data_IF_651774048219
#
_entry.id   IF_651774048219
#
_cell.length_a   1.000
_cell.length_b   1.000
_cell.length_c   1.000
_cell.angle_alpha   90.00
_cell.angle_beta   90.00
_cell.angle_gamma   90.00
#
_symmetry.space_group_name_H-M   'P 1'
#
loop_
_entity.id
_entity.type
_entity.pdbx_description
1 polymer ?
#
# COMPACT_ATOMS: atom_id res chain seq x y z
N UNK A 1 -10.14 -7.09 -5.43
CA UNK A 1 -9.03 -7.67 -6.05
C UNK A 1 -7.99 -6.59 -7.10
N UNK A 2 -7.10 -6.12 -6.85
CA UNK A 2 -6.69 -5.00 -7.49
C UNK A 2 -5.20 -5.99 -8.61
N UNK A 3 -4.68 -5.30 -9.81
CA UNK A 3 -3.96 -5.94 -10.86
C UNK A 3 -3.47 -5.32 -11.43
N UNK A 4 -2.10 -4.76 -11.69
CA UNK A 4 -1.70 -3.93 -12.63
C UNK A 4 -1.37 -4.60 -13.90
N UNK A 5 -2.37 -3.52 -14.46
CA UNK A 5 -2.51 -4.24 -16.26
C UNK A 5 -1.51 -3.71 -17.30
N UNK A 6 -0.39 -4.38 -16.56
CA UNK A 6 0.98 -2.78 -17.26
C UNK A 6 1.19 -3.56 -18.20
N UNK A 7 1.54 -3.64 -19.16
CA UNK A 7 2.29 -4.64 -20.67
C UNK A 7 3.30 -4.42 -20.85
N UNK A 8 3.88 -3.25 -20.52
CA UNK A 8 4.88 -2.29 -21.51
C UNK A 8 6.62 -2.36 -21.02
N UNK A 9 6.94 -2.68 -20.05
CA UNK A 9 8.56 -3.23 -19.27
C UNK A 9 8.47 -3.83 -18.69
N UNK A 10 9.61 -4.69 -18.96
CA UNK A 10 10.21 -5.54 -19.11
C UNK A 10 10.67 -5.64 -17.11
N UNK A 11 10.56 -5.22 -16.39
CA UNK A 11 11.04 -4.94 -15.37
C UNK A 11 10.40 -4.72 -14.25
N UNK A 12 9.65 -4.38 -14.58
CA UNK A 12 7.94 -4.41 -13.35
C UNK A 12 7.52 -5.27 -13.08
N UNK A 13 7.41 -6.26 -11.88
CA UNK A 13 6.82 -7.58 -11.59
C UNK A 13 5.01 -7.34 -11.75
N UNK A 14 4.46 -8.37 -12.06
CA UNK A 14 3.33 -8.33 -12.63
C UNK A 14 3.09 -8.35 -10.42
N UNK A 15 1.98 -7.50 -10.03
CA UNK A 15 1.59 -7.27 -8.55
C UNK A 15 0.09 -7.71 -8.82
N UNK A 16 -0.23 -8.83 -7.85
CA UNK A 16 -1.75 -8.67 -7.54
C UNK A 16 -2.24 -8.77 -6.62
N UNK A 17 -2.89 -7.84 -5.61
CA UNK A 17 -3.33 -7.52 -4.49
C UNK A 17 -5.36 -8.24 -4.40
N UNK A 18 -4.77 -9.20 -3.81
CA UNK A 18 -6.31 -10.19 -4.14
C UNK A 18 -6.86 -10.29 -2.35
N UNK A 19 -7.45 -8.82 -2.22
CA UNK A 19 -7.81 -8.02 -1.18
C UNK A 19 -8.96 -7.33 -1.56
N UNK A 20 -10.18 -7.91 -0.66
CA UNK A 20 -11.22 -6.46 -0.44
C UNK A 20 -11.13 -5.36 -0.07
N UNK A 21 -11.50 -3.86 -0.62
CA UNK A 21 -11.47 -2.62 0.03
C UNK A 21 -11.47 -2.67 1.64
N UNK A 22 -10.69 -2.08 2.40
CA UNK A 22 -10.34 -2.70 3.77
C UNK A 22 -8.90 -1.86 3.86
N UNK A 23 -8.86 -1.78 5.48
CA UNK A 23 -7.43 -1.59 5.88
C UNK A 23 -6.42 -2.86 6.51
N UNK A 24 -5.43 -3.19 5.88
CA UNK A 24 -4.64 -4.25 6.13
C UNK A 24 -3.00 -3.82 6.38
N UNK A 25 -2.49 -4.75 7.34
CA UNK A 25 -0.78 -4.29 7.98
C UNK A 25 -0.24 -5.74 7.65
N UNK A 26 1.11 -5.60 6.87
CA UNK A 26 2.01 -6.62 6.83
C UNK A 26 2.51 -7.35 8.10
N UNK A 27 2.17 -8.46 8.06
CA UNK A 27 2.59 -9.24 8.57
C UNK A 27 3.96 -9.08 9.39
N UNK A 28 4.65 -9.35 10.58
CA UNK A 28 5.76 -9.22 10.64
C UNK A 28 6.57 -10.18 10.41
N UNK A 29 6.16 -11.58 10.34
CA UNK A 29 6.67 -12.59 10.37
C UNK A 29 6.84 -13.21 8.63
N UNK A 30 6.79 -12.54 7.75
CA UNK A 30 6.87 -12.56 6.54
C UNK A 30 6.88 -11.16 5.43
N UNK A 31 7.82 -10.37 6.49
CA UNK A 31 8.40 -9.10 5.69
C UNK A 31 9.26 -8.83 4.41
N UNK A 32 9.17 -10.03 4.37
CA UNK A 32 10.21 -9.80 2.90
C UNK A 32 9.76 -9.60 1.62
N UNK A 33 10.18 -8.60 0.99
CA UNK A 33 8.90 -8.14 -0.32
C UNK A 33 8.40 -6.76 0.29
N UNK A 34 8.62 -6.33 1.09
CA UNK A 34 7.22 -4.87 1.24
C UNK A 34 8.43 -3.82 0.40
N UNK A 35 9.19 -3.51 0.38
CA UNK A 35 10.20 -2.44 -0.52
C UNK A 35 9.81 -2.62 -1.92
N UNK A 36 10.62 -3.98 -2.47
CA UNK A 36 10.07 -4.21 -3.80
C UNK A 36 8.48 -3.89 -3.97
N UNK A 37 7.68 -4.03 -3.40
CA UNK A 37 5.87 -4.07 -3.36
C UNK A 37 5.85 -2.23 -3.63
N UNK A 38 6.64 -2.04 -2.60
CA UNK A 38 6.19 -0.18 -2.92
C UNK A 38 7.25 0.20 -3.90
N UNK A 39 8.30 -0.27 -4.49
CA UNK A 39 8.94 -0.01 -5.50
C UNK A 39 8.18 0.30 -6.80
N UNK A 40 7.26 -1.12 -7.05
CA UNK A 40 6.49 -1.33 -8.26
C UNK A 40 4.96 -1.27 -8.17
N UNK A 41 4.78 -0.40 -7.12
CA UNK A 41 3.33 0.49 -6.79
C UNK A 41 3.62 1.80 -7.36
N UNK A 42 5.16 2.49 -7.11
CA UNK A 42 5.42 3.65 -7.66
C UNK A 42 5.71 3.62 -8.96
N UNK A 43 5.61 2.45 -9.95
CA UNK A 43 6.14 2.40 -11.10
C UNK A 43 4.69 2.69 -11.67
N UNK A 44 3.69 2.05 -11.47
CA UNK A 44 2.37 1.93 -11.84
C UNK A 44 1.44 3.46 -11.45
N UNK A 45 1.73 4.11 -10.47
CA UNK A 45 1.15 5.13 -9.79
C UNK A 45 0.63 6.21 -10.91
N UNK A 46 1.24 6.12 -11.72
CA UNK A 46 1.23 6.90 -13.72
C UNK A 46 0.01 6.53 -14.05
N UNK A 47 -1.06 5.67 -13.13
CA UNK A 47 -2.10 4.97 -13.76
C UNK A 47 -3.39 6.08 -12.88
N UNK A 48 -3.20 6.48 -11.85
CA UNK A 48 -3.85 7.04 -10.89
C UNK A 48 -4.69 6.52 -10.21
N UNK A 49 -4.57 5.11 -10.45
CA UNK A 49 -5.49 4.25 -9.06
C UNK A 49 -4.94 3.60 -8.26
N UNK A 50 -3.28 4.14 -7.88
CA UNK A 50 -2.59 3.68 -6.82
C UNK A 50 -1.65 5.17 -6.27
N UNK A 51 -1.87 4.89 -5.09
CA UNK A 51 -0.81 5.88 -4.68
C UNK A 51 0.00 5.25 -3.55
N UNK A 52 1.22 5.63 -3.43
CA UNK A 52 2.57 5.15 -2.53
C UNK A 52 2.66 5.79 -2.31
N UNK A 53 3.05 6.44 -0.86
CA UNK A 53 3.62 7.03 0.16
C UNK A 53 4.09 7.02 1.29
N UNK A 54 5.67 7.58 1.17
CA UNK A 54 6.74 7.15 2.11
C UNK A 54 7.12 8.12 3.14
N UNK A 55 7.49 7.92 4.23
CA UNK A 55 7.66 8.91 5.24
C UNK A 55 8.77 10.01 4.56
N UNK A 56 9.69 10.05 3.75
CA UNK A 56 10.18 11.46 2.89
C UNK A 56 9.30 12.13 2.57
N UNK A 57 8.00 11.96 1.96
CA UNK A 57 7.00 12.72 1.11
C UNK A 57 6.51 13.39 2.03
N UNK A 58 6.86 13.31 3.20
CA UNK A 58 6.46 14.48 3.99
C UNK A 58 6.89 15.57 4.01
N UNK A 59 7.90 15.50 4.20
CA UNK A 59 9.11 16.31 4.32
C UNK A 59 9.09 17.57 2.77
N UNK A 60 7.92 16.56 1.67
CA UNK A 60 8.02 17.87 0.10
C UNK A 60 6.48 17.71 0.22
N UNK A 61 5.74 17.47 1.24
CA UNK A 61 4.38 18.53 1.37
C UNK A 61 3.95 18.40 0.62
N UNK A 62 3.31 16.63 0.03
CA UNK A 62 2.89 16.57 -1.29
C UNK A 62 1.68 16.43 -0.37
N UNK A 63 0.53 16.52 -1.46
CA UNK A 63 -0.84 16.85 -1.08
C UNK A 63 -1.42 15.42 -0.99
N UNK A 64 -1.66 14.33 -0.39
CA UNK A 64 -2.26 12.97 -0.10
C UNK A 64 -3.46 13.18 -0.86
N UNK A 65 -4.35 14.00 -0.24
CA UNK A 65 -5.51 13.91 -0.21
C UNK A 65 -6.43 14.29 -1.57
N UNK A 66 -5.58 14.94 -2.36
CA UNK A 66 -5.98 14.87 -3.42
C UNK A 66 -5.40 13.59 -4.73
N UNK A 67 -4.73 13.60 -4.32
CA UNK A 67 -3.73 11.91 -4.99
C UNK A 67 -4.61 10.26 -4.38
N UNK A 68 -5.57 10.72 -3.54
CA UNK A 68 -6.49 9.62 -2.75
C UNK A 68 -8.22 9.35 -3.71
N UNK A 69 -8.73 10.40 -4.12
CA UNK A 69 -9.69 10.51 -4.94
C UNK A 69 -10.21 9.12 -5.51
N UNK A 70 -8.95 9.39 -6.25
CA UNK A 70 -9.53 8.37 -7.35
C UNK A 70 -8.56 6.49 -7.13
N UNK A 71 -7.70 6.85 -6.01
CA UNK A 71 -6.94 5.77 -5.92
C UNK A 71 -7.79 4.68 -5.38
N UNK A 72 -7.72 3.32 -5.75
CA UNK A 72 -7.92 1.82 -5.74
C UNK A 72 -6.94 1.47 -4.73
N UNK A 73 -5.76 1.77 -4.51
CA UNK A 73 -4.69 0.95 -3.24
C UNK A 73 -4.23 2.41 -3.55
N UNK A 74 -4.02 2.27 -1.98
CA UNK A 74 -3.13 3.19 -1.20
C UNK A 74 -2.09 2.29 -0.24
N UNK A 75 -0.92 2.84 -0.66
CA UNK A 75 0.25 2.17 0.48
C UNK A 75 1.13 3.63 1.18
N UNK A 76 1.12 2.66 2.29
CA UNK A 76 2.03 3.47 3.67
C UNK A 76 2.98 3.16 3.82
N UNK A 77 4.45 3.16 3.35
CA UNK A 77 5.68 2.91 3.88
C UNK A 77 6.10 3.53 5.04
N UNK A 78 6.69 2.36 6.33
CA UNK A 78 7.04 2.88 7.25
C UNK A 78 6.31 3.76 8.11
N UNK A 79 4.62 3.55 7.94
CA UNK A 79 3.75 4.11 8.53
C UNK A 79 3.71 4.63 10.20
N UNK A 80 4.30 4.24 10.87
CA UNK A 80 5.37 4.48 12.58
C UNK A 80 5.61 5.65 12.28
N UNK A 81 6.27 6.31 11.36
CA UNK A 81 6.34 7.31 10.89
C UNK A 81 5.78 8.48 11.10
N UNK A 82 4.52 8.42 10.74
CA UNK A 82 3.84 8.96 10.43
C UNK A 82 2.81 9.88 11.87
N UNK A 83 3.01 8.94 12.98
CA UNK A 83 2.12 9.25 14.17
C UNK A 83 0.73 9.38 13.89
N UNK A 84 0.34 8.34 13.01
CA UNK A 84 -1.14 8.46 12.78
C UNK A 84 -1.78 9.52 12.36
N UNK A 85 -0.96 10.35 11.50
CA UNK A 85 -1.02 11.69 10.84
C UNK A 85 -2.63 11.81 9.64
N UNK A 86 -2.35 10.23 8.72
CA UNK A 86 -3.26 10.43 8.17
C UNK A 86 -4.76 8.72 7.98
N UNK A 87 -4.68 9.29 9.64
CA UNK A 87 -6.18 8.18 10.72
C UNK A 87 -7.40 8.45 9.62
N UNK A 88 -7.36 10.04 9.41
CA UNK A 88 -8.77 10.35 8.55
C UNK A 88 -9.21 10.40 7.42
N UNK A 89 -8.48 9.97 6.55
CA UNK A 89 -7.87 9.72 5.13
C UNK A 89 -8.34 8.14 5.59
N UNK A 90 -7.66 7.52 6.17
CA UNK A 90 -7.65 6.04 6.01
C UNK A 90 -9.21 5.86 6.32
N UNK A 91 -9.71 6.08 7.68
CA UNK A 91 -11.19 5.67 7.65
C UNK A 91 -11.91 6.18 6.62
N UNK A 92 -11.73 6.85 6.21
CA UNK A 92 -12.74 7.58 5.24
C UNK A 92 -12.81 6.67 3.55
N UNK A 93 -11.57 6.35 2.66
CA UNK A 93 -11.21 5.85 1.99
C UNK A 93 -11.53 3.88 2.41
N UNK A 94 -11.40 3.47 3.34
CA UNK A 94 -11.62 2.23 3.88
C UNK A 94 -12.55 1.41 3.11
N UNK A 95 -13.65 2.25 2.93
CA UNK A 95 -14.98 1.15 2.38
C UNK A 95 -14.88 1.33 0.44
N UNK A 96 -13.56 1.87 0.23
CA UNK A 96 -13.39 2.29 -1.49
C UNK A 96 -11.77 1.74 -1.90
N UNK A 97 -11.27 1.87 -1.61
CA UNK A 97 -9.74 1.43 -1.28
C UNK A 97 -9.25 0.12 -0.77
N UNK A 98 -8.46 0.04 -1.08
CA UNK A 98 -7.05 -1.43 -0.50
C UNK A 98 -5.84 -0.59 0.09
N UNK A 99 -6.09 -0.29 1.25
CA UNK A 99 -4.82 0.51 1.60
C UNK A 99 -3.94 -0.62 2.71
N UNK A 100 -3.22 -0.22 2.36
CA UNK A 100 -1.75 -1.37 2.87
C UNK A 100 -0.72 -0.52 3.61
N UNK A 101 -0.63 -0.85 4.70
CA UNK A 101 0.22 -0.37 5.64
C UNK A 101 1.73 -1.11 6.14
N UNK A 102 2.66 -0.44 5.87
CA UNK A 102 4.03 -1.25 6.59
C UNK A 102 4.12 -0.53 7.88
N UNK A 103 3.93 -1.05 8.70
CA UNK A 103 3.97 -0.44 10.59
C UNK A 103 4.72 -1.75 11.31
N UNK A 104 5.91 -1.23 12.04
CA UNK A 104 6.85 -1.67 12.84
C UNK A 104 6.30 -1.97 14.17
N UNK A 105 5.65 -1.08 14.54
CA UNK A 105 4.53 -1.17 15.59
C UNK A 105 3.04 -1.35 15.68
N UNK A 106 2.03 -2.22 15.12
CA UNK A 106 0.94 -1.94 15.45
C UNK A 106 -0.03 -1.64 16.12
N UNK A 107 0.90 -1.58 17.74
CA UNK A 107 -0.05 -1.11 19.01
C UNK A 107 -0.41 0.49 18.90
N UNK A 108 0.53 1.35 18.13
CA UNK A 108 0.07 2.63 18.08
C UNK A 108 -0.59 3.05 16.81
N UNK A 109 -1.46 1.86 16.23
CA UNK A 109 -2.78 2.45 14.77
C UNK A 109 -4.07 2.15 15.68
N UNK A 110 -4.45 3.57 15.54
CA UNK A 110 -5.68 3.75 15.78
C UNK A 110 -6.85 3.46 14.76
N UNK A 111 -6.46 2.56 13.99
CA UNK A 111 -7.58 2.33 12.88
C UNK A 111 -7.66 0.65 12.91
N UNK A 112 -8.73 0.35 12.80
CA UNK A 112 -9.02 -0.64 12.44
C UNK A 112 -8.64 -1.79 11.23
N UNK A 113 -7.84 -2.99 11.49
CA UNK A 113 -6.80 -3.18 11.01
C UNK A 113 -6.96 -5.14 10.47
N UNK A 114 -6.84 -5.41 8.61
CA UNK A 114 -6.68 -6.89 9.32
C UNK A 114 -5.64 -7.50 8.71
N UNK A 115 -4.46 -8.23 8.90
CA UNK A 115 -3.34 -8.60 8.33
C UNK A 115 -3.07 -9.49 7.20
N UNK A 116 -2.39 -8.80 6.41
CA UNK A 116 -1.85 -9.40 5.34
C UNK A 116 -0.49 -10.01 5.12
N UNK A 117 -0.21 -10.82 3.80
CA UNK A 117 1.07 -11.34 3.68
C UNK A 117 1.56 -10.87 2.18
N UNK A 118 2.53 -10.96 2.05
CA UNK A 118 3.45 -11.16 0.50
C UNK A 118 3.87 -12.53 0.02
N UNK A 119 3.03 -12.84 -0.96
CA UNK A 119 4.51 -13.83 -1.57
C UNK A 119 5.16 -13.77 -2.87
N UNK A 120 6.19 -13.70 -3.30
CA UNK A 120 6.83 -13.43 -4.18
C UNK A 120 7.54 -14.49 -5.18
N UNK A 121 7.40 -14.44 -6.66
CA UNK A 121 8.09 -15.32 -7.58
C UNK A 121 9.23 -14.36 -8.07
N UNK A 122 10.07 -14.82 -8.98
CA UNK A 122 11.01 -13.79 -9.82
C UNK A 122 10.04 -12.57 -10.55
N UNK A 123 8.90 -12.86 -11.13
CA UNK A 123 8.19 -11.90 -12.03
C UNK A 123 7.01 -11.69 -11.59
N UNK A 124 6.70 -11.88 -10.08
CA UNK A 124 5.36 -12.01 -9.41
C UNK A 124 5.00 -11.60 -7.84
N UNK A 125 4.37 -10.38 -7.87
CA UNK A 125 3.88 -10.42 -6.34
C UNK A 125 2.56 -10.57 -6.23
N UNK A 126 2.09 -11.10 -4.64
CA UNK A 126 0.76 -11.41 -4.78
C UNK A 126 0.57 -10.89 -3.45
N UNK A 127 -0.12 -10.34 -3.05
CA UNK A 127 -0.57 -9.90 -1.44
C UNK A 127 -2.33 -10.61 -1.17
N UNK A 128 -2.53 -11.56 -0.42
CA UNK A 128 -3.24 -11.90 0.13
C UNK A 128 -3.56 -11.56 1.51
N UNK A 129 -5.39 -12.02 2.17
CA UNK A 129 -5.25 -11.93 3.53
C UNK A 129 -4.34 -13.14 4.27
N UNK A 130 -4.12 -12.68 5.51
CA UNK A 130 -3.87 -14.12 5.97
C UNK A 130 -5.16 -14.83 6.77
#
# INVERSE_FOLDING_TARGET
>A
MWTNNYNGEQYIPYVTIDLDPGVYVFSRDRATGKTRLYKALLDVKRYKDVVAYTYEDTFDNKDLSNSVKTAKVIMFDRYDLYRNRFTDIICKYSDKAIILIDCKNTEDLDVGYDFCKIDMSIDRITVTKM
#
